data_IF_803595432650
#
_entry.id   IF_803595432650
#
_cell.length_a   1.000
_cell.length_b   1.000
_cell.length_c   1.000
_cell.angle_alpha   90.00
_cell.angle_beta   90.00
_cell.angle_gamma   90.00
#
_symmetry.space_group_name_H-M   'P 1'
#
loop_
_entity.id
_entity.type
_entity.pdbx_description
1 polymer ?
#
# COMPACT_ATOMS: atom_id res chain seq x y z
N UNK A 1 16.28 16.88 1.24
CA UNK A 1 16.47 15.60 1.61
C UNK A 1 14.58 15.41 1.03
N UNK A 2 14.48 13.94 1.15
CA UNK A 2 13.08 13.59 0.93
C UNK A 2 12.66 13.07 2.11
N UNK A 3 11.39 13.60 2.54
CA UNK A 3 10.85 13.05 3.87
C UNK A 3 9.95 11.79 3.58
N UNK A 4 10.15 10.47 4.08
CA UNK A 4 9.82 9.19 3.86
C UNK A 4 8.80 9.05 4.46
N UNK A 5 7.12 8.61 4.58
CA UNK A 5 6.40 9.15 5.17
C UNK A 5 5.85 7.37 5.51
N UNK A 6 5.64 6.37 6.37
CA UNK A 6 5.29 5.27 6.62
C UNK A 6 4.00 5.37 7.08
N UNK A 7 3.62 4.30 6.04
CA UNK A 7 1.80 3.97 6.14
C UNK A 7 1.39 3.12 6.95
N UNK A 8 2.09 2.18 6.61
CA UNK A 8 1.62 0.67 7.65
C UNK A 8 3.05 -0.30 7.43
N UNK A 9 2.68 -1.46 7.67
CA UNK A 9 3.35 -2.64 7.39
C UNK A 9 3.14 -3.38 6.29
N UNK A 10 4.23 -3.54 5.53
CA UNK A 10 3.75 -4.50 4.29
C UNK A 10 3.57 -6.23 4.60
N UNK A 11 2.50 -5.95 4.08
CA UNK A 11 1.90 -7.72 4.46
C UNK A 11 2.59 -8.59 3.43
N UNK A 12 3.75 -8.11 2.59
CA UNK A 12 4.04 -9.74 1.62
C UNK A 12 5.92 -9.05 2.28
N UNK A 13 6.43 -8.81 3.75
CA UNK A 13 7.86 -8.86 3.91
C UNK A 13 7.49 -7.74 5.33
N UNK A 14 8.78 -8.00 5.79
CA UNK A 14 8.82 -6.86 7.32
C UNK A 14 8.97 -5.77 7.06
N UNK A 15 9.16 -5.25 5.96
CA UNK A 15 9.67 -3.46 5.70
C UNK A 15 7.72 -2.87 5.83
N UNK A 16 7.76 -1.68 5.68
CA UNK A 16 6.81 -0.64 5.64
C UNK A 16 6.39 -0.53 4.50
N UNK A 17 4.98 0.20 4.22
CA UNK A 17 4.29 0.92 2.66
C UNK A 17 4.86 1.90 3.53
N UNK A 18 5.37 2.91 1.92
CA UNK A 18 5.87 4.07 2.09
C UNK A 18 5.50 5.34 1.16
N UNK A 19 4.95 6.30 1.36
CA UNK A 19 4.52 7.04 -0.08
C UNK A 19 5.74 7.83 -0.62
N UNK A 20 5.00 7.36 -2.30
CA UNK A 20 6.04 7.31 -3.53
C UNK A 20 5.54 8.29 -4.19
N UNK A 21 6.65 8.97 -4.91
CA UNK A 21 5.91 10.19 -5.88
C UNK A 21 6.89 10.17 -7.15
N UNK A 22 6.00 9.91 -8.26
CA UNK A 22 6.36 9.65 -9.66
C UNK A 22 6.83 11.09 -10.64
N UNK A 23 7.57 10.87 -11.20
CA UNK A 23 7.60 11.51 -12.10
C UNK A 23 7.12 12.26 -12.61
N UNK A 24 5.58 11.99 -12.51
CA UNK A 24 5.12 13.02 -13.25
C UNK A 24 3.82 13.81 -12.35
N UNK A 25 4.17 13.29 -11.00
CA UNK A 25 3.67 14.42 -9.82
C UNK A 25 2.37 13.20 -9.41
N UNK A 26 2.09 12.28 -9.56
CA UNK A 26 1.83 10.85 -9.07
C UNK A 26 1.98 10.37 -7.96
N UNK A 27 0.73 9.95 -7.03
CA UNK A 27 1.54 9.77 -5.36
C UNK A 27 0.77 8.27 -5.87
N UNK A 28 2.03 7.49 -5.15
CA UNK A 28 1.94 6.10 -5.36
C UNK A 28 2.49 5.25 -4.03
N UNK A 29 1.85 4.10 -3.39
CA UNK A 29 2.52 3.81 -2.08
C UNK A 29 3.54 2.62 -2.64
N UNK A 30 4.64 2.14 -1.61
CA UNK A 30 5.53 0.84 -2.01
C UNK A 30 6.09 0.92 -0.74
N UNK A 31 6.63 -0.84 -0.64
CA UNK A 31 7.38 -1.68 0.00
C UNK A 31 9.04 -0.71 -0.16
N UNK A 32 9.19 -0.33 1.45
CA UNK A 32 10.62 0.32 1.67
C UNK A 32 11.80 -0.25 1.14
N UNK A 33 11.38 -1.97 0.71
CA UNK A 33 12.74 -2.90 0.62
C UNK A 33 12.83 -3.09 -0.50
N UNK A 34 11.61 -2.26 -1.78
CA UNK A 34 11.80 -2.02 -2.98
C UNK A 34 12.78 -1.73 -3.49
N UNK A 35 14.04 -3.09 -4.27
CA UNK A 35 13.65 -3.89 -5.87
C UNK A 35 13.17 -5.46 -4.72
N UNK A 36 13.68 -5.99 -3.50
CA UNK A 36 13.10 -7.12 -3.31
C UNK A 36 11.53 -7.47 -2.95
N UNK A 37 11.35 -6.19 -2.31
CA UNK A 37 9.61 -6.55 -2.17
C UNK A 37 8.70 -5.15 -3.31
N UNK A 38 8.27 -6.41 -4.47
CA UNK A 38 7.57 -5.85 -5.37
C UNK A 38 6.61 -5.21 -5.30
N UNK A 39 6.05 -5.08 -3.74
CA UNK A 39 4.71 -4.31 -3.53
C UNK A 39 4.39 -3.15 -3.96
N UNK A 40 3.29 -2.72 -4.49
CA UNK A 40 3.28 -1.24 -5.20
C UNK A 40 1.47 -1.31 -4.91
N UNK A 41 1.37 0.12 -4.80
CA UNK A 41 -0.33 0.22 -4.95
C UNK A 41 -0.55 1.50 -4.88
N UNK A 42 -1.92 2.15 -5.83
CA UNK A 42 -2.55 3.11 -6.48
C UNK A 42 -3.04 4.38 -5.17
N UNK A 43 -3.92 3.43 -4.88
CA UNK A 43 -4.69 3.73 -2.81
C UNK A 43 -3.79 3.67 -1.54
N UNK A 44 -4.46 4.67 -1.35
CA UNK A 44 -3.54 4.71 -0.08
C UNK A 44 -4.33 3.54 0.76
N UNK A 45 -3.27 3.13 1.06
CA UNK A 45 -3.40 1.87 2.42
C UNK A 45 -4.10 2.11 3.68
N UNK A 46 -5.41 1.46 4.48
CA UNK A 46 -6.19 1.73 5.06
C UNK A 46 -5.35 1.52 6.49
N UNK A 47 -4.22 0.69 6.55
CA UNK A 47 -3.45 0.19 7.20
C UNK A 47 -4.10 -1.49 7.90
N UNK A 48 -5.20 -1.99 7.42
CA UNK A 48 -5.94 -2.67 7.63
C UNK A 48 -5.61 -4.37 6.99
N UNK A 49 -5.86 -5.44 6.81
CA UNK A 49 -5.77 -6.38 6.44
C UNK A 49 -7.05 -7.17 6.16
N UNK A 50 -6.98 -7.87 5.13
CA UNK A 50 -8.03 -8.29 4.45
C UNK A 50 -8.16 -9.82 5.28
N UNK A 51 -9.53 -9.89 5.63
CA UNK A 51 -9.69 -11.38 6.51
C UNK A 51 -9.17 -12.62 5.90
N UNK A 52 -9.77 -12.40 4.82
CA UNK A 52 -9.84 -13.61 3.33
C UNK A 52 -8.59 -13.97 3.03
N UNK A 53 -7.84 -13.18 2.42
CA UNK A 53 -6.47 -12.94 1.56
C UNK A 53 -5.28 -12.65 2.46
N UNK A 54 -5.58 -11.71 3.48
CA UNK A 54 -4.05 -11.27 4.16
C UNK A 54 -3.27 -9.93 4.01
N UNK A 55 -3.88 -9.91 2.42
CA UNK A 55 -3.72 -8.44 1.75
C UNK A 55 -3.94 -7.08 2.47
N UNK A 56 -3.45 -6.00 2.23
CA UNK A 56 -3.84 -4.96 2.25
C UNK A 56 -5.16 -4.16 1.71
N UNK A 57 -6.18 -3.66 2.74
CA UNK A 57 -6.92 -2.82 2.46
C UNK A 57 -6.64 -1.73 1.93
N UNK A 58 -7.43 -1.19 0.86
CA UNK A 58 -6.94 0.32 0.60
C UNK A 58 -8.34 1.07 0.63
N UNK A 59 -7.66 2.43 0.52
CA UNK A 59 -9.02 3.38 0.49
C UNK A 59 -9.37 4.01 -1.02
N UNK A 60 -10.29 3.52 -1.23
CA UNK A 60 -11.20 3.84 -2.56
C UNK A 60 -11.92 4.99 -2.46
N UNK A 61 -12.47 5.67 -3.51
CA UNK A 61 -13.55 6.84 -3.34
C UNK A 61 -14.61 5.95 -2.41
N UNK A 62 -15.03 5.02 -2.65
CA UNK A 62 -16.35 4.34 -2.52
C UNK A 62 -16.27 3.38 -1.36
N UNK A 63 -14.83 3.62 -0.46
CA UNK A 63 -14.67 2.87 0.74
C UNK A 63 -13.86 2.10 0.90
N UNK A 64 -13.82 1.55 1.39
CA UNK A 64 -12.56 0.14 1.93
C UNK A 64 -12.32 -1.17 0.83
N UNK A 65 -11.20 -1.77 0.14
CA UNK A 65 -11.09 -2.49 -0.96
C UNK A 65 -9.90 -3.06 -0.94
N UNK A 66 -10.11 -4.72 -1.10
CA UNK A 66 -8.79 -5.07 -0.80
C UNK A 66 -8.18 -5.11 -1.87
N UNK A 67 -6.75 -5.03 -2.10
CA UNK A 67 -5.86 -4.91 -2.90
C UNK A 67 -5.90 -6.39 -3.58
N UNK A 68 -5.79 -7.37 -3.44
CA UNK A 68 -6.02 -8.72 -3.91
C UNK A 68 -7.05 -9.50 -4.68
N UNK A 69 -8.20 -9.51 -3.36
CA UNK A 69 -9.48 -10.30 -3.78
C UNK A 69 -10.27 -9.30 -4.40
N UNK A 70 -10.56 -8.41 -4.33
CA UNK A 70 -11.17 -7.00 -4.66
C UNK A 70 -12.67 -6.90 -3.55
N UNK A 71 -12.38 -7.56 -2.40
CA UNK A 71 -13.44 -8.06 -1.60
C UNK A 71 -13.68 -6.35 -1.10
N UNK A 72 -14.84 -5.87 -0.57
CA UNK A 72 -15.45 -4.52 -0.66
C UNK A 72 -15.50 -4.52 1.13
N UNK A 73 -15.26 -3.94 1.83
CA UNK A 73 -15.59 -3.25 2.84
C UNK A 73 -16.46 -2.27 3.55
#
# INVERSE_FOLDING_TARGET
KEEIKEICYCPSCDGKIIEKKTRKGKIFYGCSNYPKCKEAYWDKPSGEKCADCGKLILETKTGLKCSNCGKEY
#
